data_IF_403493881088
#
_entry.id   IF_403493881088
#
_cell.length_a   1.000
_cell.length_b   1.000
_cell.length_c   1.000
_cell.angle_alpha   90.00
_cell.angle_beta   90.00
_cell.angle_gamma   90.00
#
_symmetry.space_group_name_H-M   'P 1'
#
loop_
_entity.id
_entity.type
_entity.pdbx_description
1 polymer ?
#
# COMPACT_ATOMS: atom_id res chain seq x y z
N UNK A 1 20.12 -21.27 -3.46
CA UNK A 1 18.30 -20.79 -3.55
C UNK A 1 18.02 -21.33 -2.24
N UNK A 2 17.70 -20.26 -1.49
CA UNK A 2 16.96 -20.65 -0.32
C UNK A 2 15.70 -19.48 -0.57
N UNK A 3 14.83 -20.31 -1.48
CA UNK A 3 13.63 -19.74 -1.68
C UNK A 3 12.53 -20.44 0.33
N UNK A 4 12.62 -19.29 1.15
CA UNK A 4 11.79 -20.02 2.02
C UNK A 4 10.46 -20.99 1.55
N UNK A 5 10.18 -22.18 2.30
CA UNK A 5 8.82 -22.57 1.38
C UNK A 5 7.66 -22.13 2.32
N UNK A 6 6.58 -22.70 1.67
CA UNK A 6 4.89 -22.33 2.04
C UNK A 6 4.95 -22.49 3.93
N UNK A 7 5.63 -23.45 4.13
CA UNK A 7 6.14 -24.00 5.63
C UNK A 7 6.79 -23.18 6.56
N UNK A 8 7.65 -22.53 5.97
CA UNK A 8 8.56 -21.47 6.86
C UNK A 8 8.08 -20.26 6.94
N UNK A 9 7.13 -20.15 6.14
CA UNK A 9 6.36 -18.58 6.06
C UNK A 9 5.46 -18.71 6.89
N UNK A 10 4.70 -20.08 6.90
CA UNK A 10 3.34 -20.27 7.91
C UNK A 10 4.21 -19.76 9.30
N UNK A 11 5.44 -20.62 9.75
CA UNK A 11 6.28 -20.51 10.96
C UNK A 11 6.37 -18.94 11.45
N UNK A 12 6.86 -18.49 10.48
CA UNK A 12 7.32 -17.03 10.29
C UNK A 12 5.96 -16.09 10.74
N UNK A 13 5.22 -16.25 10.44
CA UNK A 13 3.59 -15.61 10.34
C UNK A 13 3.11 -16.10 12.07
N UNK A 14 3.08 -17.33 12.50
CA UNK A 14 2.89 -17.76 13.52
C UNK A 14 3.56 -17.12 14.78
N UNK A 15 4.80 -16.67 14.51
CA UNK A 15 5.61 -15.79 15.46
C UNK A 15 5.28 -14.52 15.20
N UNK A 16 5.00 -14.36 14.34
CA UNK A 16 4.82 -12.36 14.17
C UNK A 16 3.18 -12.66 14.44
N UNK A 17 2.33 -13.31 14.68
CA UNK A 17 1.35 -13.48 15.17
C UNK A 17 1.11 -14.20 17.18
N UNK A 18 2.46 -14.28 17.13
CA UNK A 18 2.64 -14.90 18.75
C UNK A 18 2.80 -13.26 19.67
N UNK A 19 3.77 -12.77 18.90
CA UNK A 19 4.81 -11.88 19.19
C UNK A 19 3.53 -10.05 19.18
N UNK A 20 3.02 -10.02 18.04
CA UNK A 20 1.97 -9.08 18.08
C UNK A 20 0.69 -9.19 18.03
N UNK A 21 0.32 -10.22 18.29
CA UNK A 21 -1.24 -10.75 18.74
C UNK A 21 -2.52 -10.14 18.08
N UNK A 22 -3.48 -9.90 18.88
CA UNK A 22 -4.27 -8.72 18.14
C UNK A 22 -4.20 -6.89 17.70
N UNK A 23 -2.43 -6.60 17.80
CA UNK A 23 -2.25 -5.34 17.28
C UNK A 23 -1.45 -5.35 16.05
N UNK A 24 -1.28 -6.59 15.67
CA UNK A 24 -1.29 -6.68 14.20
C UNK A 24 -2.06 -6.23 12.95
N UNK A 25 -3.44 -6.89 13.30
CA UNK A 25 -4.72 -6.09 12.32
C UNK A 25 -4.49 -4.16 12.51
N UNK A 26 -4.32 -3.70 13.63
CA UNK A 26 -4.40 -2.44 14.21
C UNK A 26 -3.35 -1.56 13.44
N UNK A 27 -2.33 -2.20 13.14
CA UNK A 27 -0.92 -1.75 12.59
C UNK A 27 -0.97 -1.78 11.14
N UNK A 28 -1.73 -3.07 10.90
CA UNK A 28 -1.65 -2.90 9.27
C UNK A 28 -2.69 -1.99 8.74
N UNK A 29 -3.60 -1.84 9.74
CA UNK A 29 -4.76 -0.77 9.41
C UNK A 29 -4.23 0.48 9.63
N UNK A 30 -3.30 1.04 10.34
CA UNK A 30 -2.99 2.20 9.96
C UNK A 30 -1.77 2.71 9.61
N UNK A 31 -0.78 1.34 8.70
CA UNK A 31 -0.26 1.28 7.46
C UNK A 31 -0.98 1.90 6.21
N UNK A 32 -1.67 0.67 6.23
CA UNK A 32 -2.64 1.07 5.01
C UNK A 32 -3.27 2.27 4.52
N UNK A 33 -4.05 2.81 5.71
CA UNK A 33 -4.50 4.21 5.25
C UNK A 33 -3.30 5.10 4.89
N UNK A 34 -2.47 4.98 5.73
CA UNK A 34 -1.03 5.95 5.35
C UNK A 34 -0.82 5.95 4.13
N UNK A 35 -1.14 4.63 3.49
CA UNK A 35 0.26 4.18 2.18
C UNK A 35 -1.49 4.84 0.91
N UNK A 36 -2.45 4.51 1.36
CA UNK A 36 -3.62 5.20 0.72
C UNK A 36 -3.52 6.43 0.45
N UNK A 37 -3.29 7.16 1.49
CA UNK A 37 -3.20 8.81 1.36
C UNK A 37 -1.91 9.44 0.80
N UNK A 38 -0.95 8.31 0.93
CA UNK A 38 0.32 8.76 -0.43
C UNK A 38 0.01 8.28 -1.46
N UNK A 39 -0.71 6.92 -2.12
CA UNK A 39 -1.10 6.90 -3.47
C UNK A 39 -1.86 8.16 -3.75
N UNK A 40 -2.99 8.70 -3.12
CA UNK A 40 -4.15 9.79 -3.78
C UNK A 40 -3.18 11.18 -3.70
N UNK A 41 -2.12 11.57 -3.22
CA UNK A 41 -1.18 12.75 -3.10
C UNK A 41 -0.08 12.26 -4.56
N UNK A 42 0.39 11.26 -4.71
CA UNK A 42 1.51 11.25 -5.99
C UNK A 42 0.23 11.07 -6.95
N UNK A 43 -0.88 10.31 -6.59
CA UNK A 43 -1.79 10.14 -8.60
C UNK A 43 -2.15 11.98 -8.21
N UNK A 44 -2.78 12.52 -7.46
CA UNK A 44 -3.29 13.98 -7.13
C UNK A 44 -2.17 15.00 -8.44
N UNK A 45 -1.37 14.45 -7.90
CA UNK A 45 0.14 15.34 -8.58
C UNK A 45 -0.29 15.05 -10.65
N UNK A 46 -0.08 13.91 -10.78
CA UNK A 46 0.05 13.10 -11.88
C UNK A 46 -1.69 13.67 -12.44
N UNK A 47 -2.87 13.76 -11.80
CA UNK A 47 -4.42 14.14 -12.68
C UNK A 47 -4.04 15.26 -13.11
N UNK A 48 -3.76 16.46 -12.14
CA UNK A 48 -3.64 17.54 -12.13
C UNK A 48 -2.74 17.89 -14.15
N UNK A 49 -2.27 17.30 -14.36
CA UNK A 49 -1.54 17.29 -15.72
C UNK A 49 -2.55 16.94 -16.90
N UNK A 50 -3.79 16.21 -16.33
CA UNK A 50 -4.51 15.17 -17.85
C UNK A 50 -5.67 16.45 -18.05
N UNK A 51 -6.04 17.39 -17.38
CA UNK A 51 -6.87 18.40 -17.23
C UNK A 51 -7.05 19.52 -18.44
N UNK A 52 -5.74 20.18 -18.33
CA UNK A 52 -5.44 21.21 -18.71
C UNK A 52 -4.98 20.68 -20.61
N UNK A 53 -5.09 19.78 -21.06
CA UNK A 53 -5.07 19.37 -22.76
C UNK A 53 -6.49 19.40 -23.46
N UNK A 54 -7.61 19.96 -22.57
CA UNK A 54 -8.77 19.65 -23.56
C UNK A 54 -9.47 20.93 -23.70
N UNK A 55 -8.82 22.13 -23.63
CA UNK A 55 -9.56 23.47 -23.07
C UNK A 55 -8.82 24.10 -24.42
N UNK A 56 -7.72 23.79 -24.94
CA UNK A 56 -6.69 24.48 -25.99
C UNK A 56 -6.99 23.95 -27.47
N UNK A 57 -8.43 23.89 -27.83
CA UNK A 57 -8.39 23.36 -29.90
C UNK A 57 -9.72 25.28 -29.93
N UNK A 58 -8.63 26.20 -30.02
CA UNK A 58 -9.77 27.26 -30.60
C UNK A 58 -10.31 26.73 -32.33
N UNK A 59 -11.21 27.31 -32.81
CA UNK A 59 -11.36 27.35 -34.20
C UNK A 59 -10.81 28.10 -34.83
#
# INVERSE_FOLDING_TARGET
MFTPGPLQLFIVGLIVLLLFGNRLPSVMRSLGEGITEFKKGVSSDDEGKKIEEKTESPS
#
